data_IF_080365382493
#
_entry.id   IF_080365382493
#
_cell.length_a   1.000
_cell.length_b   1.000
_cell.length_c   1.000
_cell.angle_alpha   90.00
_cell.angle_beta   90.00
_cell.angle_gamma   90.00
#
_symmetry.space_group_name_H-M   'P 1'
#
loop_
_entity.id
_entity.type
_entity.pdbx_description
1 polymer ?
#
# COMPACT_ATOMS: atom_id res chain seq x y z
N UNK A 1 -9.58 18.92 17.37
CA UNK A 1 -9.57 18.64 16.35
C UNK A 1 -8.24 18.90 15.17
N UNK A 2 -7.42 19.48 15.95
CA UNK A 2 -6.19 19.97 16.07
C UNK A 2 -5.03 18.58 15.81
N UNK A 3 -5.25 17.49 15.85
CA UNK A 3 -4.39 16.72 16.25
C UNK A 3 -3.79 15.94 14.82
N UNK A 4 -4.04 16.54 13.54
CA UNK A 4 -3.49 15.77 12.62
C UNK A 4 -2.60 16.93 11.33
N UNK A 5 -1.71 16.82 11.53
CA UNK A 5 -1.21 17.80 10.51
C UNK A 5 -1.20 17.22 8.85
N UNK A 6 -2.40 17.36 8.45
CA UNK A 6 -2.41 16.73 6.70
C UNK A 6 -1.54 17.46 6.27
N UNK A 7 -0.56 17.21 5.25
CA UNK A 7 0.58 17.36 4.43
C UNK A 7 0.06 18.19 3.57
N UNK A 8 -0.06 19.48 2.85
CA UNK A 8 -0.12 20.50 2.27
C UNK A 8 0.40 20.20 0.88
N UNK A 9 0.34 20.72 -0.37
CA UNK A 9 1.19 20.56 -1.64
C UNK A 9 1.67 21.85 -1.41
N UNK A 10 1.95 22.97 -0.83
CA UNK A 10 2.46 23.94 -0.57
C UNK A 10 4.10 23.45 -0.06
N UNK A 11 3.70 21.92 1.00
CA UNK A 11 4.69 21.56 1.75
C UNK A 11 6.14 21.38 0.47
N UNK A 12 5.79 21.03 -0.82
CA UNK A 12 6.66 20.79 -1.73
C UNK A 12 6.92 21.40 -2.61
N UNK A 13 7.36 22.66 -2.51
CA UNK A 13 7.39 23.81 -3.75
C UNK A 13 8.95 23.69 -3.62
N UNK A 14 9.74 23.37 -3.01
CA UNK A 14 11.08 22.98 -3.36
C UNK A 14 11.62 21.96 -4.37
N UNK A 15 9.92 20.58 -5.02
CA UNK A 15 10.55 20.30 -5.89
C UNK A 15 10.17 20.98 -7.14
N UNK A 16 10.84 20.93 -8.83
CA UNK A 16 10.92 21.14 -9.31
C UNK A 16 10.14 20.77 -10.06
N UNK A 17 9.60 19.63 -10.31
CA UNK A 17 8.98 18.07 -11.18
C UNK A 17 7.71 17.75 -10.63
N UNK A 18 7.00 18.71 -10.00
CA UNK A 18 5.63 18.03 -9.66
C UNK A 18 4.70 18.73 -9.96
N UNK A 19 3.09 17.77 -10.15
CA UNK A 19 1.73 17.90 -10.60
C UNK A 19 1.13 18.13 -9.14
N UNK A 20 0.17 18.45 -9.19
CA UNK A 20 -0.95 18.17 -8.29
C UNK A 20 -2.48 17.99 -8.54
N UNK A 21 -3.07 16.95 -8.51
CA UNK A 21 -4.62 16.88 -9.11
C UNK A 21 -5.43 15.83 -8.10
N UNK A 22 -6.66 16.76 -8.42
CA UNK A 22 -7.65 15.52 -7.20
C UNK A 22 -7.10 14.65 -5.60
N UNK A 23 -6.54 15.74 -5.25
CA UNK A 23 -5.77 14.95 -4.05
C UNK A 23 -4.47 14.06 -3.96
N UNK A 24 -4.00 14.13 -5.05
CA UNK A 24 -3.06 13.33 -5.91
C UNK A 24 -1.79 14.29 -5.98
N UNK A 25 -0.79 14.16 -5.45
CA UNK A 25 0.84 14.62 -5.36
C UNK A 25 1.56 13.89 -6.49
N UNK A 26 2.12 14.39 -7.92
CA UNK A 26 3.29 13.57 -8.15
C UNK A 26 4.48 14.72 -8.62
N UNK A 27 5.36 13.49 -8.20
CA UNK A 27 6.59 14.05 -8.08
C UNK A 27 7.43 13.20 -9.06
N UNK A 28 8.35 13.76 -9.79
CA UNK A 28 9.15 13.22 -10.72
C UNK A 28 10.82 13.60 -10.65
N UNK A 29 11.31 12.52 -9.48
CA UNK A 29 12.53 12.85 -9.14
C UNK A 29 13.33 12.20 -10.39
N UNK A 30 15.06 12.98 -9.64
CA UNK A 30 16.06 12.83 -10.43
C UNK A 30 17.36 12.03 -9.76
N UNK A 31 17.25 12.22 -8.47
CA UNK A 31 18.25 11.64 -7.49
C UNK A 31 17.93 10.25 -6.94
N UNK A 32 18.29 9.90 -5.96
CA UNK A 32 17.73 9.52 -4.47
C UNK A 32 17.99 10.04 -3.51
N UNK A 33 18.81 11.35 -3.22
CA UNK A 33 18.95 12.61 -2.63
C UNK A 33 17.76 13.22 -2.05
N UNK A 34 17.04 13.33 -3.91
CA UNK A 34 15.51 13.97 -3.40
C UNK A 34 14.57 13.18 -2.83
N UNK A 35 14.38 11.81 -3.05
CA UNK A 35 13.93 10.80 -1.96
C UNK A 35 13.79 10.59 -0.72
N UNK A 36 15.24 11.20 -0.44
CA UNK A 36 15.31 11.39 1.54
C UNK A 36 14.23 13.11 1.78
N UNK A 37 15.02 13.65 1.02
CA UNK A 37 14.27 15.19 0.96
C UNK A 37 12.93 14.34 1.01
N UNK A 38 11.81 14.09 0.16
CA UNK A 38 10.67 13.78 0.06
C UNK A 38 10.19 12.70 1.61
N UNK A 39 10.56 11.54 1.90
CA UNK A 39 10.57 11.02 2.61
C UNK A 39 11.10 12.03 4.34
N UNK A 40 12.03 12.92 4.13
CA UNK A 40 11.97 13.53 5.50
C UNK A 40 10.13 14.63 5.45
N UNK A 41 10.12 14.93 4.49
CA UNK A 41 8.94 15.87 4.64
C UNK A 41 7.86 14.74 4.83
N UNK A 42 7.39 13.68 4.60
CA UNK A 42 6.22 12.76 5.08
C UNK A 42 6.54 12.04 6.59
N UNK A 43 7.98 11.71 7.04
CA UNK A 43 8.22 11.63 8.28
C UNK A 43 7.73 12.13 9.66
N UNK A 44 7.72 13.53 9.41
CA UNK A 44 7.15 14.36 10.02
C UNK A 44 5.74 14.03 10.83
N UNK A 45 4.72 12.87 9.98
CA UNK A 45 3.82 12.76 9.60
C UNK A 45 3.62 10.96 9.93
N UNK A 46 3.26 10.15 11.20
CA UNK A 46 3.01 9.00 11.07
C UNK A 46 1.71 8.26 10.58
N UNK A 47 1.07 9.23 9.67
CA UNK A 47 -0.07 8.66 9.39
C UNK A 47 -0.10 8.28 7.69
N UNK A 48 1.17 8.51 6.91
CA UNK A 48 1.68 8.17 6.02
C UNK A 48 1.98 6.28 5.91
N UNK A 49 1.16 5.47 4.73
CA UNK A 49 1.73 4.32 4.47
C UNK A 49 2.41 4.38 3.17
N UNK A 50 3.57 3.11 2.81
CA UNK A 50 4.20 3.56 1.55
C UNK A 50 3.68 1.88 0.71
N UNK A 51 3.90 2.24 -0.75
CA UNK A 51 3.98 0.93 -1.32
C UNK A 51 5.06 1.39 -2.25
N UNK A 52 6.11 -0.18 -2.85
CA UNK A 52 7.17 0.24 -4.10
C UNK A 52 6.34 -0.29 -5.12
N UNK A 53 6.24 -0.21 -6.36
CA UNK A 53 6.38 -0.66 -7.29
C UNK A 53 7.38 -0.86 -8.41
N UNK A 54 8.13 -1.93 -9.33
CA UNK A 54 9.09 -1.62 -10.27
C UNK A 54 8.91 -1.20 -11.12
N UNK A 55 7.32 -0.93 -11.95
CA UNK A 55 7.01 -0.33 -13.39
C UNK A 55 5.88 0.57 -12.96
N UNK A 56 6.49 1.93 -13.32
CA UNK A 56 5.46 3.02 -13.86
C UNK A 56 4.66 2.92 -14.68
N UNK A 57 3.50 1.72 -14.92
CA UNK A 57 3.02 1.83 -15.83
C UNK A 57 1.19 0.94 -15.94
N UNK A 58 0.85 1.71 -17.20
CA UNK A 58 -0.57 1.31 -17.26
C UNK A 58 -1.48 0.06 -16.25
N UNK A 59 -0.63 -1.06 -16.63
CA UNK A 59 -1.54 -2.41 -16.10
C UNK A 59 -1.20 -2.58 -14.71
N UNK A 60 -0.10 -1.66 -14.00
CA UNK A 60 -0.04 -2.14 -12.59
C UNK A 60 -0.75 -0.82 -11.53
N UNK A 61 -2.04 -0.60 -11.98
CA UNK A 61 -2.81 -0.17 -11.19
C UNK A 61 -2.87 -0.75 -9.39
N UNK A 62 -2.98 0.51 -8.60
CA UNK A 62 -3.13 0.05 -7.44
C UNK A 62 -4.59 -0.73 -6.71
N UNK A 63 -4.35 -1.71 -7.64
CA UNK A 63 -5.73 -2.79 -7.41
C UNK A 63 -4.98 -4.38 -6.82
N UNK A 64 -5.55 -4.96 -5.88
CA UNK A 64 -5.03 -6.15 -5.69
C UNK A 64 -4.94 -7.16 -6.53
N UNK A 65 -3.96 -8.69 -6.10
CA UNK A 65 -3.93 -9.61 -7.07
C UNK A 65 -4.93 -10.26 -7.93
N UNK A 66 -6.01 -10.02 -6.52
CA UNK A 66 -7.56 -10.38 -6.70
C UNK A 66 -8.51 -9.53 -7.83
N UNK A 67 -8.77 -8.50 -7.71
CA UNK A 67 -8.73 -7.44 -8.72
C UNK A 67 -8.02 -7.26 -9.85
N UNK A 68 -7.36 -7.65 -9.58
CA UNK A 68 -6.37 -7.83 -11.25
C UNK A 68 -7.04 -8.89 -12.09
N UNK A 69 -6.83 -9.96 -11.21
CA UNK A 69 -7.28 -11.01 -11.74
C UNK A 69 -9.01 -11.76 -11.78
N UNK A 70 -9.60 -10.93 -11.20
CA UNK A 70 -10.87 -11.02 -11.72
C UNK A 70 -12.15 -9.05 -11.99
N UNK A 71 -11.86 -8.46 -12.94
CA UNK A 71 -12.05 -7.37 -13.09
C UNK A 71 -13.38 -7.39 -12.79
N UNK A 72 -14.02 -6.34 -12.26
CA UNK A 72 -15.89 -6.23 -12.59
C UNK A 72 -16.84 -7.10 -13.15
N UNK A 73 -17.00 -7.80 -12.40
CA UNK A 73 -18.25 -8.65 -13.18
C UNK A 73 -18.77 -8.90 -12.37
N UNK A 74 -20.29 -9.60 -12.74
CA UNK A 74 -21.10 -9.77 -12.18
C UNK A 74 -20.91 -11.67 -11.03
N UNK A 75 -20.09 -11.83 -11.73
CA UNK A 75 -19.22 -13.21 -10.71
C UNK A 75 -17.81 -13.00 -9.78
N UNK A 76 -17.65 -11.70 -9.76
CA UNK A 76 -16.46 -11.10 -8.83
C UNK A 76 -16.97 -11.78 -7.19
N UNK A 77 -18.06 -11.30 -6.83
CA UNK A 77 -18.42 -11.70 -5.77
C UNK A 77 -18.56 -13.15 -5.22
N UNK A 78 -18.82 -14.28 -6.05
CA UNK A 78 -19.10 -15.29 -6.35
C UNK A 78 -17.68 -16.13 -5.85
N UNK A 79 -16.95 -15.69 -6.52
CA UNK A 79 -15.22 -15.80 -6.97
C UNK A 79 -14.84 -15.58 -5.52
N UNK A 80 -14.79 -14.55 -5.06
CA UNK A 80 -14.30 -13.94 -3.51
C UNK A 80 -14.91 -14.87 -2.52
N UNK A 81 -16.30 -15.06 -2.45
CA UNK A 81 -16.10 -16.03 -1.47
C UNK A 81 -16.03 -17.57 -1.63
N UNK A 82 -16.60 -17.75 -2.78
CA UNK A 82 -15.39 -18.96 -3.50
C UNK A 82 -13.94 -19.72 -2.68
N UNK A 83 -13.04 -18.49 -2.81
CA UNK A 83 -11.70 -18.58 -2.70
C UNK A 83 -11.36 -18.60 -1.45
N UNK A 84 -12.26 -17.71 -0.79
CA UNK A 84 -12.38 -17.32 1.03
C UNK A 84 -12.63 -18.86 1.87
N UNK A 85 -13.87 -19.40 1.74
CA UNK A 85 -14.28 -20.20 2.02
C UNK A 85 -13.50 -21.56 1.99
N UNK A 86 -12.74 -22.01 0.60
CA UNK A 86 -12.24 -22.97 0.58
C UNK A 86 -10.56 -23.32 1.01
N UNK A 87 -10.34 -21.77 0.98
CA UNK A 87 -8.91 -21.50 1.81
C UNK A 87 -9.36 -21.37 3.49
N UNK A 88 -10.67 -21.01 3.94
CA UNK A 88 -10.60 -21.06 5.54
C UNK A 88 -10.34 -22.30 5.82
N UNK A 89 -11.53 -23.23 5.44
CA UNK A 89 -11.28 -24.29 5.46
C UNK A 89 -10.18 -25.52 5.66
N UNK A 90 -9.30 -25.05 4.42
CA UNK A 90 -8.40 -25.61 4.56
C UNK A 90 -7.13 -25.49 5.31
N UNK A 91 -7.37 -24.05 6.32
CA UNK A 91 -6.68 -23.18 7.12
C UNK A 91 -7.39 -24.29 8.65
N UNK A 92 -8.27 -24.15 8.57
CA UNK A 92 -9.38 -24.99 9.88
C UNK A 92 -8.72 -26.37 10.13
N UNK A 93 -8.43 -26.77 8.93
CA UNK A 93 -8.38 -28.18 8.71
C UNK A 93 -6.90 -28.63 8.81
N UNK A 94 -5.74 -27.56 9.45
CA UNK A 94 -4.44 -27.81 9.57
C UNK A 94 -4.07 -28.05 11.03
N UNK A 95 -3.35 -29.22 11.28
CA UNK A 95 -2.57 -30.18 12.59
C UNK A 95 -2.55 -28.42 13.47
N UNK A 96 -3.06 -28.54 14.50
CA UNK A 96 -2.85 -27.29 15.72
C UNK A 96 -3.73 -26.21 15.28
N UNK A 97 -4.56 -26.04 14.75
CA UNK A 97 -5.29 -25.10 14.41
C UNK A 97 -6.58 -24.47 15.09
N UNK A 98 -6.57 -25.68 16.14
CA UNK A 98 -8.10 -26.16 17.10
C UNK A 98 -8.48 -25.05 18.34
N UNK A 99 -8.16 -24.02 18.24
CA UNK A 99 -7.75 -22.87 19.24
C UNK A 99 -7.70 -21.67 18.78
N UNK A 100 -7.59 -21.19 17.17
CA UNK A 100 -7.33 -20.29 16.95
C UNK A 100 -8.28 -19.79 16.16
N UNK A 101 -8.70 -18.48 16.70
CA UNK A 101 -10.22 -17.78 15.88
C UNK A 101 -9.38 -16.54 14.96
N UNK A 102 -9.44 -16.63 14.16
CA UNK A 102 -9.18 -15.43 12.81
C UNK A 102 -10.13 -14.96 12.69
N UNK A 103 -10.23 -13.91 12.75
CA UNK A 103 -10.31 -12.63 11.50
C UNK A 103 -10.79 -12.84 10.15
N UNK A 104 -12.01 -12.81 9.39
CA UNK A 104 -11.77 -12.72 7.86
C UNK A 104 -10.86 -11.95 7.37
N UNK A 105 -10.16 -10.83 7.96
CA UNK A 105 -9.21 -10.15 6.95
C UNK A 105 -7.75 -10.89 7.93
N UNK A 106 -7.69 -11.32 8.72
CA UNK A 106 -6.67 -12.08 9.22
C UNK A 106 -6.29 -13.66 7.97
N UNK A 107 -7.46 -13.73 7.91
CA UNK A 107 -7.53 -14.74 6.43
C UNK A 107 -6.96 -14.90 5.70
N UNK A 108 -7.29 -13.82 5.10
CA UNK A 108 -6.95 -13.10 3.59
C UNK A 108 -5.61 -12.76 3.75
N UNK A 109 -4.62 -12.03 4.76
CA UNK A 109 -3.54 -11.63 4.98
C UNK A 109 -2.48 -12.93 4.99
N UNK A 110 -3.08 -14.43 5.58
CA UNK A 110 -2.14 -15.66 5.51
C UNK A 110 -2.59 -15.56 4.40
N UNK A 111 -4.21 -15.82 3.61
CA UNK A 111 -3.72 -16.48 2.38
C UNK A 111 -2.49 -15.65 1.18
N UNK A 112 -2.86 -14.67 1.29
CA UNK A 112 -1.90 -13.77 0.41
C UNK A 112 -0.36 -13.80 0.87
N UNK A 113 -0.08 -14.68 1.88
CA UNK A 113 2.03 -14.71 2.45
C UNK A 113 1.90 -16.28 1.74
N UNK A 114 0.67 -17.26 1.60
CA UNK A 114 0.72 -18.27 0.85
C UNK A 114 0.85 -18.21 -1.08
N UNK A 115 0.37 -17.08 -1.22
CA UNK A 115 0.31 -16.59 -2.59
C UNK A 115 -0.99 -16.73 -3.11
N UNK A 116 -1.78 -16.78 -2.15
CA UNK A 116 -3.61 -16.82 -2.93
C UNK A 116 -3.91 -14.99 -3.41
N UNK A 117 -4.51 -15.40 -4.20
CA UNK A 117 -5.27 -14.03 -4.94
C UNK A 117 -6.23 -13.39 -3.94
N UNK A 118 -5.87 -11.99 -3.06
CA UNK A 118 -6.65 -11.88 -1.89
C UNK A 118 -7.09 -10.42 -2.53
N UNK A 119 -7.69 -10.18 -2.02
CA UNK A 119 -8.42 -8.44 -2.31
C UNK A 119 -7.74 -7.37 -1.57
N UNK A 120 -6.66 -7.88 -1.19
CA UNK A 120 -5.99 -7.07 0.16
C UNK A 120 -4.45 -6.55 -1.10
N UNK A 121 -4.40 -5.31 -0.74
CA UNK A 121 -3.44 -4.32 -1.64
C UNK A 121 -2.25 -4.25 -0.13
N UNK A 122 -0.55 -4.66 -0.12
CA UNK A 122 0.62 -4.69 0.45
C UNK A 122 0.60 -2.81 0.54
N UNK A 123 1.24 -2.64 1.91
CA UNK A 123 1.71 -1.29 2.44
C UNK A 123 2.58 -1.55 3.33
N UNK A 124 3.19 -0.52 3.78
CA UNK A 124 4.21 -0.70 4.56
C UNK A 124 4.16 1.10 5.75
N UNK A 125 5.24 0.92 6.91
CA UNK A 125 4.98 2.36 7.36
C UNK A 125 6.55 2.46 6.91
N UNK A 126 7.29 1.77 6.81
CA UNK A 126 8.79 2.27 6.02
C UNK A 126 8.94 2.57 4.90
N UNK A 127 9.37 3.72 4.25
CA UNK A 127 9.27 4.35 2.98
C UNK A 127 10.81 3.55 2.70
N UNK A 128 11.43 3.25 2.93
CA UNK A 128 12.97 2.66 2.55
C UNK A 128 12.45 1.40 2.88
N UNK A 129 11.52 0.37 2.82
CA UNK A 129 11.23 -0.86 2.53
C UNK A 129 10.41 -1.24 1.25
N UNK A 130 9.66 0.40 1.04
CA UNK A 130 8.71 -0.11 -0.29
C UNK A 130 9.56 1.06 -1.23
N UNK A 131 10.49 1.63 -1.23
CA UNK A 131 11.77 1.35 -1.89
C UNK A 131 12.57 0.61 -2.54
N UNK A 132 13.13 -0.33 -1.27
CA UNK A 132 13.60 -1.67 -1.19
C UNK A 132 12.47 -2.68 -2.52
N UNK A 133 11.23 -2.86 -2.23
CA UNK A 133 10.39 -3.67 -3.00
C UNK A 133 10.07 -2.82 -4.38
N UNK A 134 10.36 -1.61 -4.68
CA UNK A 134 10.44 -1.06 -5.75
C UNK A 134 11.63 -1.59 -6.80
N UNK A 135 13.21 -1.55 -5.78
CA UNK A 135 14.28 -1.51 -6.54
C UNK A 135 14.97 -3.19 -6.63
N UNK A 136 14.76 -3.92 -6.04
CA UNK A 136 14.79 -5.11 -5.47
C UNK A 136 15.18 -5.93 -7.24
N UNK A 137 14.03 -5.92 -8.00
CA UNK A 137 14.36 -6.85 -8.91
C UNK A 137 14.29 -5.49 -9.84
N UNK A 138 15.49 -6.09 -10.95
CA UNK A 138 15.30 -5.11 -12.75
C UNK A 138 14.26 -5.31 -13.31
N UNK A 139 13.67 -3.93 -14.10
CA UNK A 139 12.80 -3.72 -14.60
C UNK A 139 13.57 -4.70 -16.24
N UNK A 140 12.35 -6.10 -16.44
CA UNK A 140 12.31 -6.08 -17.83
C UNK A 140 12.11 -6.25 -18.92
N UNK A 141 12.64 -6.77 -19.90
CA UNK A 141 12.50 -5.89 -21.48
C UNK A 141 10.80 -6.16 -21.68
N UNK A 142 10.21 -5.15 -21.62
CA UNK A 142 8.76 -5.23 -22.34
C UNK A 142 7.84 -5.10 -20.83
N UNK A 143 8.04 -5.06 -19.53
CA UNK A 143 7.88 -4.73 -18.03
C UNK A 143 6.98 -2.83 -18.46
N UNK A 144 7.88 -2.09 -19.11
CA UNK A 144 7.51 -0.68 -18.97
C UNK A 144 6.45 -0.25 -20.42
N UNK A 145 5.83 0.59 -20.41
CA UNK A 145 5.41 1.64 -21.39
C UNK A 145 6.02 2.54 -21.96
N UNK A 146 7.48 2.55 -22.10
CA UNK A 146 8.15 3.82 -22.21
C UNK A 146 8.76 4.58 -21.09
N UNK A 147 8.86 4.45 -19.86
CA UNK A 147 9.43 5.00 -18.79
C UNK A 147 10.05 3.93 -17.66
N UNK A 148 11.64 4.28 -17.80
CA UNK A 148 12.46 3.37 -16.92
C UNK A 148 12.19 3.73 -15.91
N UNK A 149 10.69 4.69 -15.62
CA UNK A 149 10.52 4.97 -14.13
C UNK A 149 9.98 3.43 -12.86
N UNK A 150 10.42 3.69 -11.77
CA UNK A 150 9.98 3.09 -10.64
C UNK A 150 9.68 3.87 -9.93
N UNK A 151 7.88 3.40 -9.13
CA UNK A 151 7.48 4.31 -8.49
C UNK A 151 7.11 3.83 -6.91
N UNK A 152 6.94 4.86 -6.14
CA UNK A 152 7.02 4.46 -4.62
C UNK A 152 5.44 5.23 -4.26
N UNK A 153 4.45 4.79 -4.11
CA UNK A 153 3.28 5.48 -3.40
C UNK A 153 3.41 5.47 -1.86
N UNK A 154 2.31 6.68 -1.66
CA UNK A 154 2.58 6.83 -0.20
C UNK A 154 0.92 7.39 0.15
N UNK A 155 0.90 6.58 0.84
CA UNK A 155 -1.05 6.93 1.18
C UNK A 155 -1.63 7.54 2.33
N UNK A 156 -2.49 8.15 2.98
CA UNK A 156 -2.52 8.98 4.04
C UNK A 156 -3.84 8.36 4.75
N UNK A 157 -3.14 7.23 5.82
CA UNK A 157 -4.11 6.27 6.74
C UNK A 157 -5.53 6.78 7.26
N UNK A 158 -5.07 8.32 7.88
CA UNK A 158 -5.89 8.72 8.44
C UNK A 158 -7.06 9.54 7.89
N UNK A 159 -6.77 9.66 6.54
CA UNK A 159 -7.81 10.63 5.43
C UNK A 159 -8.82 9.52 5.59
N UNK A 160 -8.25 7.85 4.57
CA UNK A 160 -8.94 7.00 4.45
C UNK A 160 -9.97 6.56 5.42
N UNK A 161 -9.51 6.60 6.86
CA UNK A 161 -10.12 5.90 7.94
C UNK A 161 -11.49 7.01 8.20
N UNK A 162 -11.19 8.12 8.16
CA UNK A 162 -12.11 9.67 7.79
C UNK A 162 -12.84 9.06 6.68
N UNK A 163 -12.98 8.76 5.60
CA UNK A 163 -13.60 8.55 4.46
C UNK A 163 -14.32 7.08 5.00
N UNK A 164 -14.06 6.27 5.62
CA UNK A 164 -14.86 5.14 6.03
C UNK A 164 -15.61 5.35 7.55
N UNK A 165 -15.35 6.40 7.81
CA UNK A 165 -16.67 6.77 8.89
C UNK A 165 -17.65 7.80 8.67
N UNK A 166 -17.63 8.58 7.19
CA UNK A 166 -18.43 9.51 7.04
C UNK A 166 -19.67 8.55 6.72
N UNK A 167 -20.87 8.79 7.14
CA UNK A 167 -21.88 7.80 6.94
C UNK A 167 -22.79 9.39 6.14
N UNK A 168 -23.71 8.66 5.03
CA UNK A 168 -24.42 9.28 4.30
C UNK A 168 -25.66 10.39 5.55
N UNK A 169 -25.57 11.25 6.04
CA UNK A 169 -26.58 11.84 6.97
C UNK A 169 -28.18 11.17 6.61
N UNK A 170 -28.37 11.00 4.82
CA UNK A 170 -29.27 10.79 4.42
C UNK A 170 -29.80 9.16 4.94
N UNK A 171 -29.26 8.64 4.24
CA UNK A 171 -29.44 7.06 4.21
C UNK A 171 -28.96 6.00 5.24
N UNK A 172 -27.82 7.11 6.61
CA UNK A 172 -26.82 5.72 7.24
C UNK A 172 -26.33 5.19 6.50
N UNK A 173 -26.24 4.68 5.01
CA UNK A 173 -25.24 3.97 4.73
C UNK A 173 -23.21 4.56 4.77
N UNK A 174 -23.19 3.76 4.99
CA UNK A 174 -21.25 3.86 4.94
C UNK A 174 -21.00 4.08 3.33
N UNK A 175 -20.85 5.33 3.03
CA UNK A 175 -20.43 6.02 1.62
C UNK A 175 -19.01 5.39 1.03
N UNK A 176 -18.26 5.41 1.80
CA UNK A 176 -16.95 4.31 1.21
C UNK A 176 -16.97 3.04 1.82
N UNK A 177 -16.19 1.97 1.40
CA UNK A 177 -16.66 0.44 1.19
C UNK A 177 -14.67 0.21 1.30
N UNK A 178 -14.37 1.14 1.23
CA UNK A 178 -12.34 0.84 1.37
C UNK A 178 -12.55 0.74 2.63
N UNK A 179 -11.22 -0.21 2.93
CA UNK A 179 -11.07 -0.49 4.52
C UNK A 179 -9.56 -0.36 4.46
N UNK A 180 -8.95 0.05 5.63
CA UNK A 180 -7.84 -0.40 5.93
C UNK A 180 -7.83 -1.13 6.56
N UNK A 181 -6.94 -2.43 6.41
CA UNK A 181 -7.20 -3.32 7.24
C UNK A 181 -5.77 -3.46 8.33
N UNK A 182 -5.45 -3.31 9.53
CA UNK A 182 -4.40 -3.33 10.13
C UNK A 182 -4.54 -4.72 10.53
N UNK A 183 -3.23 -5.05 10.34
CA UNK A 183 -2.88 -6.55 11.23
C UNK A 183 -2.15 -6.80 11.94
N UNK A 184 -2.93 -6.94 13.16
CA UNK A 184 -2.48 -7.10 14.19
C UNK A 184 -1.56 -8.21 14.78
N UNK A 185 -0.28 -8.88 14.34
CA UNK A 185 0.29 -10.13 14.28
C UNK A 185 0.79 -10.66 15.71
N UNK A 186 0.58 -9.42 16.65
CA UNK A 186 1.18 -9.71 18.02
C UNK A 186 -0.02 -10.61 19.07
N UNK A 187 -1.24 -10.62 18.39
CA UNK A 187 -2.69 -11.35 19.24
C UNK A 187 -2.70 -12.60 18.99
N UNK A 188 -2.01 -13.41 17.78
CA UNK A 188 -2.22 -14.22 17.46
C UNK A 188 -0.71 -15.06 17.84
N UNK A 189 -0.63 -16.33 18.57
CA UNK A 189 0.68 -16.94 18.53
C UNK A 189 0.91 -18.02 16.94
N UNK A 190 0.50 -17.44 15.39
CA UNK A 190 0.79 -18.07 14.99
C UNK A 190 2.62 -17.69 14.38
N UNK A 191 2.60 -19.16 13.84
CA UNK A 191 4.07 -19.96 13.69
C UNK A 191 5.01 -18.49 13.56
N UNK A 192 5.94 -17.88 14.61
CA UNK A 192 6.81 -17.30 14.80
C UNK A 192 8.15 -16.63 13.57
N UNK A 193 8.29 -17.62 12.48
CA UNK A 193 9.09 -17.59 11.58
C UNK A 193 8.72 -17.06 10.29
N UNK A 194 7.30 -17.56 9.96
CA UNK A 194 6.58 -16.86 9.10
C UNK A 194 5.68 -15.57 9.34
N UNK A 195 5.34 -15.29 10.25
CA UNK A 195 5.04 -14.02 10.92
C UNK A 195 6.24 -12.97 11.12
N UNK A 196 7.36 -13.38 11.12
CA UNK A 196 8.84 -12.42 11.00
C UNK A 196 8.59 -11.39 10.00
N UNK A 197 8.67 -12.17 8.92
CA UNK A 197 9.04 -11.40 8.07
C UNK A 197 7.89 -10.37 7.68
N UNK A 198 6.63 -10.64 7.68
CA UNK A 198 5.57 -9.78 7.61
C UNK A 198 5.92 -8.26 8.93
N UNK A 199 5.78 -9.01 10.30
CA UNK A 199 6.45 -7.59 11.36
C UNK A 199 7.67 -6.83 10.89
N UNK A 200 8.78 -7.19 10.32
CA UNK A 200 9.92 -7.22 10.01
C UNK A 200 9.86 -5.70 8.47
N UNK A 201 8.64 -6.13 7.65
CA UNK A 201 8.45 -5.70 7.02
C UNK A 201 7.39 -4.11 7.40
N UNK A 202 6.76 -3.97 8.83
CA UNK A 202 5.57 -3.07 8.98
C UNK A 202 4.56 -3.11 8.15
N UNK A 203 4.00 -4.41 7.84
CA UNK A 203 2.82 -4.46 6.54
C UNK A 203 1.77 -4.04 7.52
N UNK A 204 0.96 -3.57 6.35
CA UNK A 204 -0.52 -2.64 6.24
C UNK A 204 -0.77 -3.23 5.28
N UNK A 205 -2.41 -3.63 5.27
CA UNK A 205 -3.45 -3.82 3.98
C UNK A 205 -4.30 -2.16 3.85
N UNK A 206 -4.99 -2.81 2.34
CA UNK A 206 -6.00 -1.44 2.40
C UNK A 206 -6.28 -3.20 1.25
N UNK A 207 -8.52 -3.11 1.58
CA UNK A 207 -9.34 -3.61 0.77
C UNK A 207 -9.72 -2.79 -0.40
N UNK A 208 -10.02 -2.86 -0.99
CA UNK A 208 -10.97 -2.41 -1.71
C UNK A 208 -12.25 -3.23 -2.26
N UNK A 209 -13.88 -2.98 -1.60
CA UNK A 209 -14.71 -3.24 -1.59
C UNK A 209 -15.56 -4.18 -2.60
N UNK A 210 -15.35 -3.36 -4.21
CA UNK A 210 -15.88 -3.04 -5.09
C UNK A 210 -14.69 -3.22 -6.10
N UNK A 211 -13.39 -3.64 -5.95
CA UNK A 211 -12.68 -3.79 -6.74
C UNK A 211 -12.15 -2.38 -7.34
N UNK A 212 -12.34 -1.62 -6.98
CA UNK A 212 -11.94 0.31 -7.33
C UNK A 212 -10.59 0.09 -7.32
N UNK A 213 -9.91 0.79 -7.96
CA UNK A 213 -8.62 1.11 -7.78
C UNK A 213 -8.64 2.34 -6.86
N UNK A 214 -6.95 2.23 -5.75
CA UNK A 214 -6.79 3.04 -5.02
C UNK A 214 -7.01 4.71 -5.57
N UNK A 215 -6.35 4.74 -6.49
CA UNK A 215 -6.48 6.15 -7.04
C UNK A 215 -7.71 6.34 -7.23
N UNK A 216 -8.36 5.49 -8.22
CA UNK A 216 -10.07 6.27 -8.74
C UNK A 216 -10.75 6.56 -7.56
N UNK A 217 -10.50 5.66 -6.33
CA UNK A 217 -11.22 5.89 -5.04
C UNK A 217 -10.68 7.13 -4.48
N UNK A 218 -9.80 7.46 -4.99
CA UNK A 218 -8.63 8.86 -3.71
C UNK A 218 -9.31 10.15 -5.16
N UNK A 219 -9.39 9.68 -5.88
CA UNK A 219 -10.59 11.51 -6.82
C UNK A 219 -11.84 11.38 -6.87
N UNK A 220 -12.39 9.82 -7.07
CA UNK A 220 -13.77 10.22 -6.53
C UNK A 220 -14.01 10.63 -4.47
N UNK A 221 -13.01 10.80 -3.56
CA UNK A 221 -13.18 11.67 -2.73
C UNK A 221 -12.94 12.43 -2.21
N UNK A 222 -12.16 13.29 -3.14
CA UNK A 222 -11.76 14.31 -2.94
C UNK A 222 -12.91 15.81 -4.12
N UNK A 223 -13.07 15.02 -5.23
CA UNK A 223 -14.59 15.42 -5.74
C UNK A 223 -15.95 16.00 -4.76
N UNK A 224 -15.94 15.08 -4.16
CA UNK A 224 -17.07 14.89 -2.99
C UNK A 224 -16.76 16.06 -1.51
N UNK A 225 -15.43 15.86 -1.60
CA UNK A 225 -15.22 16.65 0.21
C UNK A 225 -13.97 17.58 -0.24
N UNK A 226 -14.43 18.94 -0.80
CA UNK A 226 -14.28 20.30 -1.14
C UNK A 226 -13.47 20.69 0.00
N UNK A 227 -13.21 20.39 1.24
CA UNK A 227 -12.77 20.96 2.54
C UNK A 227 -11.45 20.36 2.58
N UNK A 228 -10.76 19.72 1.49
CA UNK A 228 -9.25 18.98 1.12
C UNK A 228 -8.68 19.42 0.14
N UNK A 229 -9.06 20.61 -0.61
CA UNK A 229 -8.53 20.75 -1.59
C UNK A 229 -7.23 20.89 -1.69
N UNK A 230 -6.23 21.31 -0.74
CA UNK A 230 -4.80 21.43 -0.71
C UNK A 230 -3.85 20.40 -0.09
N UNK A 231 -4.89 19.17 0.32
CA UNK A 231 -4.20 17.91 0.93
C UNK A 231 -4.16 16.90 0.36
N UNK A 232 -2.67 16.16 0.75
CA UNK A 232 -2.43 15.24 -0.44
C UNK A 232 -2.56 14.01 0.13
N UNK A 233 -3.43 13.70 -0.32
CA UNK A 233 -4.31 11.99 0.26
C UNK A 233 -3.49 10.92 -0.75
N UNK A 234 -2.94 11.40 -1.40
CA UNK A 234 -1.69 10.25 -2.60
C UNK A 234 -0.55 10.78 -2.83
N UNK A 235 0.45 10.30 -3.19
CA UNK A 235 1.49 10.79 -3.79
C UNK A 235 2.02 9.81 -4.37
N UNK A 236 2.76 10.14 -5.67
CA UNK A 236 3.13 9.16 -6.38
C UNK A 236 4.33 9.91 -7.03
N UNK A 237 5.57 8.64 -6.27
CA UNK A 237 6.85 9.64 -6.32
C UNK A 237 7.43 8.31 -7.49
N UNK A 238 7.88 9.07 -8.44
CA UNK A 238 8.87 8.14 -9.96
C UNK A 238 9.77 8.57 -9.58
N UNK A 239 10.81 7.96 -9.90
CA UNK A 239 12.53 7.59 -9.70
C UNK A 239 12.98 7.06 -10.78
N UNK A 240 13.99 7.49 -11.40
CA UNK A 240 14.58 6.62 -12.70
C UNK A 240 15.04 5.36 -12.07
N UNK A 241 15.10 4.43 -12.89
CA UNK A 241 15.91 3.39 -12.90
C UNK A 241 17.33 3.08 -12.75
N UNK A 242 17.95 4.79 -13.41
CA UNK A 242 18.82 5.08 -13.66
C UNK A 242 19.97 5.17 -11.84
N UNK A 243 18.96 5.28 -10.76
CA UNK A 243 19.50 5.51 -9.25
C UNK A 243 19.78 4.13 -8.62
N UNK A 244 19.07 3.50 -9.11
CA UNK A 244 18.96 2.04 -8.83
C UNK A 244 20.10 1.44 -7.76
N UNK A 245 21.33 1.33 -8.60
CA UNK A 245 22.63 0.62 -7.42
C UNK A 245 22.41 1.78 -6.29
N UNK A 246 22.57 2.84 -6.45
CA UNK A 246 22.54 3.89 -5.40
C UNK A 246 21.71 3.44 -4.20
N UNK A 247 20.62 3.62 -4.95
CA UNK A 247 19.35 2.87 -3.57
C UNK A 247 19.86 1.80 -3.37
N UNK A 248 19.95 0.64 -3.97
CA UNK A 248 20.78 -0.80 -2.81
C UNK A 248 22.03 -0.54 -2.47
N UNK A 249 22.94 -0.09 -2.91
CA UNK A 249 23.79 0.15 -2.05
C UNK A 249 23.71 0.91 -0.60
N UNK A 250 22.79 2.07 -0.12
CA UNK A 250 21.97 2.59 0.76
C UNK A 250 21.15 1.86 1.58
N UNK A 251 20.34 0.98 0.72
CA UNK A 251 19.72 0.62 1.62
C UNK A 251 20.32 -0.92 2.24
N UNK A 252 21.57 -1.40 1.87
CA UNK A 252 22.17 -2.45 2.57
C UNK A 252 22.98 -1.67 3.44
N UNK A 253 23.38 -0.83 3.71
CA UNK A 253 23.93 -0.06 4.51
C UNK A 253 23.00 0.46 5.86
N UNK A 254 21.65 0.19 6.07
CA UNK A 254 20.61 0.69 6.85
C UNK A 254 20.55 -0.84 7.07
N UNK A 255 20.55 -1.76 7.08
CA UNK A 255 20.89 -3.14 7.81
C UNK A 255 21.26 -3.06 8.98
N UNK A 256 20.62 -3.82 10.14
CA UNK A 256 21.10 -3.70 11.70
C UNK A 256 22.43 -4.48 11.41
N UNK A 257 23.08 -4.53 12.12
CA UNK A 257 25.22 -4.87 11.87
C UNK A 257 24.60 -6.47 12.24
N UNK A 258 23.67 -7.34 12.99
CA UNK A 258 23.68 -8.76 14.07
C UNK A 258 23.20 -9.36 12.36
N UNK A 259 22.78 -8.70 11.23
CA UNK A 259 22.16 -9.41 9.85
C UNK A 259 23.86 -9.67 9.09
N UNK A 260 24.92 -8.63 9.22
CA UNK A 260 25.88 -9.42 8.25
C UNK A 260 26.76 -10.41 8.78
N UNK A 261 26.49 -10.94 10.33
CA UNK A 261 27.31 -12.24 10.50
C UNK A 261 26.90 -13.53 10.27
N UNK A 262 25.81 -13.83 9.30
CA UNK A 262 25.16 -15.02 9.00
C UNK A 262 25.32 -15.29 7.82
N UNK A 263 25.97 -14.79 6.87
CA UNK A 263 26.22 -15.01 5.60
C UNK A 263 27.70 -15.50 5.35
#
# INVERSE_FOLDING_TARGET
>A
MEKYRKLKYSGFDDFKNKAFNMGILTLNLTSWDEFHSVVKIFSDNSDYIWRGQRCYCKEWTLKSSFDRKYPKSSNRKNELDRIFKNFKQKLEDLPNSGNKSFTDDEIWAIGQHYGLPTPLLDWTECPYIAAYMAFFKKIENGESDQTENRVIYTLNRVLNRYINKIKNAKTKEVLSRDRFVEFDLNRNNFDLEQNQRLRNQKGKFTKALEGDDIKATVEKFWKREQQYEDKIILAEILIPDTVREECLTHLLQLRPKKARSQE
#
